data_IF_111141352239
#
_entry.id   IF_111141352239
#
_cell.length_a   1.000
_cell.length_b   1.000
_cell.length_c   1.000
_cell.angle_alpha   90.00
_cell.angle_beta   90.00
_cell.angle_gamma   90.00
#
_symmetry.space_group_name_H-M   'P 1'
#
loop_
_entity.id
_entity.type
_entity.pdbx_description
1 polymer ?
#
# COMPACT_ATOMS: atom_id res chain seq x y z
N UNK A 1 11.55 5.77 -5.75
CA UNK A 1 10.88 6.26 -5.10
C UNK A 1 9.60 6.98 -5.49
N UNK A 2 8.78 6.63 -6.36
CA UNK A 2 7.33 7.96 -7.09
C UNK A 2 6.63 7.95 -5.81
N UNK A 3 6.85 9.42 -5.78
CA UNK A 3 5.79 10.42 -4.97
C UNK A 3 4.84 10.72 -6.26
N UNK A 4 3.49 9.98 -6.26
CA UNK A 4 2.89 10.44 -7.16
C UNK A 4 1.95 11.58 -6.52
N UNK A 5 2.69 12.79 -6.97
CA UNK A 5 1.73 14.44 -6.56
C UNK A 5 1.17 14.17 -8.14
N UNK A 6 -0.31 13.96 -7.57
CA UNK A 6 -1.62 14.27 -8.38
C UNK A 6 -2.75 14.68 -7.43
N UNK A 7 -2.32 15.48 -6.32
CA UNK A 7 -3.83 15.84 -5.20
C UNK A 7 -4.19 17.31 -5.27
N UNK A 8 -4.04 17.90 -6.74
CA UNK A 8 -4.33 19.23 -6.55
C UNK A 8 -5.52 20.11 -7.34
N UNK A 9 -6.13 18.77 -7.80
CA UNK A 9 -7.73 19.36 -8.39
C UNK A 9 -9.16 18.84 -8.22
N UNK A 10 -9.29 17.64 -7.23
CA UNK A 10 -10.30 16.78 -7.06
C UNK A 10 -10.99 17.12 -5.86
N UNK A 11 -10.55 18.09 -4.85
CA UNK A 11 -10.83 17.93 -3.34
C UNK A 11 -10.50 16.73 -2.96
N UNK A 12 -9.95 15.76 -2.93
CA UNK A 12 -9.60 14.47 -2.68
C UNK A 12 -8.59 14.34 -1.88
N UNK A 13 -8.31 13.77 -0.26
CA UNK A 13 -6.97 13.67 0.30
C UNK A 13 -7.09 12.38 0.46
N UNK A 14 -5.75 11.73 -0.21
CA UNK A 14 -5.34 10.58 -0.05
C UNK A 14 -4.95 10.06 1.39
N UNK A 15 -5.84 9.08 1.82
CA UNK A 15 -5.27 8.63 2.83
C UNK A 15 -4.11 7.01 3.10
N UNK A 16 -4.47 6.27 2.32
CA UNK A 16 -3.23 4.89 1.68
C UNK A 16 -3.77 4.47 0.72
N UNK A 17 -3.83 2.65 1.05
CA UNK A 17 -4.55 1.80 -0.05
C UNK A 17 -5.77 1.05 0.70
N UNK A 18 -6.82 0.80 -0.06
CA UNK A 18 -7.68 -0.10 0.21
C UNK A 18 -7.88 -1.15 -0.55
N UNK A 19 -8.09 -2.70 -0.07
CA UNK A 19 -8.61 -3.87 -0.81
C UNK A 19 -10.01 -4.19 -0.59
N UNK A 20 -10.93 -4.43 -1.68
CA UNK A 20 -12.38 -4.71 -1.64
C UNK A 20 -12.26 -5.74 -2.45
N UNK A 21 -12.54 -7.30 -2.09
CA UNK A 21 -12.73 -8.65 -2.66
C UNK A 21 -11.40 -8.37 -3.65
N UNK A 22 -11.04 -8.49 -4.49
CA UNK A 22 -10.08 -8.74 -5.78
C UNK A 22 -9.83 -7.28 -6.07
N UNK A 23 -10.46 -6.94 -5.80
CA UNK A 23 -9.88 -4.92 -6.12
C UNK A 23 -9.01 -4.42 -5.13
N UNK A 24 -7.51 -4.14 -5.41
CA UNK A 24 -7.19 -2.93 -4.53
C UNK A 24 -6.62 -1.74 -5.15
N UNK A 25 -6.97 -0.70 -4.23
CA UNK A 25 -7.04 0.77 -4.86
C UNK A 25 -6.68 1.82 -3.90
N UNK A 26 -6.66 3.17 -4.09
CA UNK A 26 -6.57 4.26 -3.39
C UNK A 26 -7.43 4.62 -2.36
N UNK A 27 -7.68 4.60 -1.21
CA UNK A 27 -8.18 5.40 0.11
C UNK A 27 -7.99 6.72 -0.24
N UNK A 28 -9.38 7.36 -0.25
CA UNK A 28 -9.09 8.90 -0.20
C UNK A 28 -10.48 9.46 0.54
N UNK A 29 -10.73 10.55 1.03
CA UNK A 29 -11.65 11.29 1.87
C UNK A 29 -11.78 12.17 1.01
N UNK A 30 -13.09 12.51 0.54
CA UNK A 30 -13.53 13.52 -0.31
C UNK A 30 -13.82 15.03 0.70
N UNK A 31 -13.80 16.04 0.21
CA UNK A 31 -14.09 17.45 0.64
C UNK A 31 -14.95 17.43 1.36
N UNK A 32 -16.11 16.70 1.36
CA UNK A 32 -17.52 16.42 2.33
C UNK A 32 -17.41 15.13 3.25
N UNK A 33 -15.63 14.66 3.24
CA UNK A 33 -15.94 14.01 4.70
C UNK A 33 -15.68 12.15 4.34
N UNK A 34 -16.49 12.10 2.93
CA UNK A 34 -16.87 10.71 2.73
C UNK A 34 -15.50 9.63 2.45
N UNK A 35 -15.36 8.76 2.54
CA UNK A 35 -14.77 7.58 2.07
C UNK A 35 -14.74 7.03 0.75
N UNK A 36 -13.47 7.58 -0.30
CA UNK A 36 -13.65 6.36 -1.16
C UNK A 36 -13.17 5.41 -1.76
N UNK A 37 -12.90 4.54 -2.32
CA UNK A 37 -12.04 4.21 -2.84
C UNK A 37 -11.84 4.53 -4.41
N UNK A 38 -10.20 4.73 -4.61
CA UNK A 38 -9.80 5.48 -6.19
C UNK A 38 -9.19 4.00 -6.90
N UNK A 39 -9.89 3.82 -8.15
CA UNK A 39 -8.97 2.69 -8.71
C UNK A 39 -8.70 3.62 -9.67
N UNK A 40 -7.60 4.01 -10.68
CA UNK A 40 -7.59 5.15 -12.00
C UNK A 40 -8.32 6.31 -11.93
N UNK A 41 -9.33 6.60 -12.76
CA UNK A 41 -10.25 7.53 -12.90
C UNK A 41 -11.24 7.26 -12.24
N UNK A 42 -11.56 5.47 -11.94
CA UNK A 42 -12.78 5.40 -11.21
C UNK A 42 -12.87 5.87 -9.30
N UNK A 43 -13.58 6.86 -9.01
CA UNK A 43 -14.22 6.92 -7.54
C UNK A 43 -15.21 5.98 -7.01
N UNK A 44 -15.55 4.95 -6.30
CA UNK A 44 -16.63 4.24 -5.70
C UNK A 44 -16.82 5.09 -4.25
N UNK A 45 -17.93 5.31 -3.94
CA UNK A 45 -18.42 5.52 -2.46
C UNK A 45 -17.76 4.22 -1.36
N UNK A 46 -17.41 4.67 -0.21
CA UNK A 46 -17.40 3.02 0.70
C UNK A 46 -18.73 3.49 1.78
N UNK A 47 -19.61 2.74 1.60
CA UNK A 47 -20.55 2.71 2.84
C UNK A 47 -20.79 2.17 4.48
N UNK A 48 -19.10 2.05 3.98
CA UNK A 48 -18.70 1.65 6.08
C UNK A 48 -17.42 2.93 6.66
N UNK A 49 -17.98 3.93 6.14
CA UNK A 49 -17.63 5.02 6.62
C UNK A 49 -16.90 5.65 8.03
N UNK A 50 -18.19 4.70 8.91
CA UNK A 50 -17.76 4.52 10.69
C UNK A 50 -16.77 3.76 10.81
N UNK A 51 -16.27 2.24 10.23
CA UNK A 51 -15.96 1.58 10.37
C UNK A 51 -14.25 2.05 9.85
N UNK A 52 -14.00 2.68 8.64
CA UNK A 52 -13.00 3.44 7.92
C UNK A 52 -12.73 4.64 8.84
N UNK A 53 -13.40 5.44 9.67
CA UNK A 53 -13.04 6.56 10.44
C UNK A 53 -12.17 6.08 11.68
N UNK A 54 -12.89 4.97 12.60
CA UNK A 54 -12.08 4.48 13.48
C UNK A 54 -10.45 3.50 12.90
N UNK A 55 -10.71 3.23 11.53
CA UNK A 55 -9.74 2.75 10.76
C UNK A 55 -8.54 3.62 11.24
N UNK A 56 -8.79 5.19 10.63
CA UNK A 56 -8.02 6.10 10.27
C UNK A 56 -7.25 6.61 11.62
N UNK A 57 -8.39 7.06 12.41
CA UNK A 57 -8.22 7.27 13.82
C UNK A 57 -7.21 6.44 14.66
N UNK A 58 -7.65 4.92 14.50
CA UNK A 58 -6.24 3.97 15.01
C UNK A 58 -4.59 4.13 14.29
N UNK A 59 -4.96 4.24 13.24
CA UNK A 59 -3.72 4.33 12.49
C UNK A 59 -2.87 5.34 12.84
N UNK A 60 -3.83 6.55 12.77
CA UNK A 60 -2.92 7.72 13.44
C UNK A 60 -2.32 7.72 14.85
N UNK A 61 -3.14 7.16 15.29
CA UNK A 61 -2.57 6.79 16.68
C UNK A 61 -1.49 6.00 16.89
N UNK A 62 -1.33 4.92 15.94
CA UNK A 62 -0.45 3.92 16.13
C UNK A 62 0.91 4.51 15.23
N UNK A 63 0.95 5.77 14.36
CA UNK A 63 1.86 6.46 13.81
C UNK A 63 2.79 7.47 14.35
N UNK A 64 2.10 7.87 15.58
CA UNK A 64 2.51 8.62 16.44
C UNK A 64 3.23 7.78 17.85
N UNK A 65 3.44 6.49 17.85
CA UNK A 65 3.99 5.25 18.31
C UNK A 65 6.23 5.62 18.49
N UNK A 66 6.73 6.26 19.49
CA UNK A 66 7.49 6.09 18.92
C UNK A 66 8.24 4.71 18.17
N UNK A 67 8.91 4.81 17.19
CA UNK A 67 9.62 3.68 16.57
C UNK A 67 10.86 3.85 17.25
N UNK A 68 10.75 2.24 17.61
CA UNK A 68 12.26 2.36 17.90
C UNK A 68 13.32 1.97 17.01
N UNK A 69 14.19 3.36 17.11
CA UNK A 69 15.06 3.42 15.96
C UNK A 69 16.16 2.45 16.39
N UNK A 70 16.47 1.71 14.98
CA UNK A 70 17.56 0.39 15.25
C UNK A 70 18.90 1.32 15.72
N UNK A 71 19.33 0.75 17.29
CA UNK A 71 20.70 1.32 17.36
C UNK A 71 21.94 0.67 16.63
N UNK A 72 22.71 1.70 16.24
CA UNK A 72 23.59 1.33 15.35
C UNK A 72 24.64 0.40 16.04
N UNK A 73 24.46 -0.25 16.79
CA UNK A 73 25.46 -0.80 17.69
C UNK A 73 25.75 -2.40 16.82
N UNK A 74 26.31 -2.56 15.91
CA UNK A 74 26.98 -3.84 15.46
C UNK A 74 26.82 -3.95 13.65
N UNK A 75 28.15 -3.22 13.62
CA UNK A 75 28.77 -2.85 11.93
C UNK A 75 29.62 -3.76 12.61
N UNK A 76 29.70 -4.54 12.76
CA UNK A 76 30.97 -5.67 12.64
C UNK A 76 30.95 -6.84 12.35
N UNK A 77 30.97 -7.14 10.96
CA UNK A 77 30.90 -8.58 10.85
C UNK A 77 29.90 -9.36 10.17
N UNK A 78 28.99 -8.70 9.42
CA UNK A 78 28.15 -9.62 8.56
C UNK A 78 28.43 -9.78 6.81
N UNK A 79 29.13 -10.96 6.97
CA UNK A 79 29.75 -11.63 5.42
C UNK A 79 28.72 -11.28 4.70
N UNK A 80 28.32 -10.42 3.87
CA UNK A 80 27.11 -10.26 2.96
C UNK A 80 27.27 -11.79 1.71
N UNK A 81 26.35 -12.61 2.36
CA UNK A 81 25.97 -14.25 1.79
C UNK A 81 24.73 -13.75 1.02
N UNK A 82 24.33 -13.65 -0.06
CA UNK A 82 24.05 -12.99 -0.86
C UNK A 82 23.21 -14.48 -1.62
N UNK A 83 22.02 -14.50 -1.23
CA UNK A 83 21.33 -16.10 -1.54
C UNK A 83 21.42 -16.27 -2.74
N UNK A 84 21.77 -17.67 -3.42
CA UNK A 84 21.81 -18.11 -4.64
C UNK A 84 20.70 -18.28 -5.28
N UNK A 85 20.86 -17.00 -6.65
CA UNK A 85 19.48 -16.42 -7.17
C UNK A 85 19.51 -17.95 -8.25
N UNK A 86 18.58 -19.04 -7.99
CA UNK A 86 18.21 -20.30 -9.27
C UNK A 86 16.98 -19.60 -10.11
N UNK A 87 17.70 -19.47 -11.44
CA UNK A 87 16.71 -19.36 -12.91
C UNK A 87 16.41 -21.19 -13.61
N UNK A 88 14.91 -20.69 -13.03
CA UNK A 88 14.36 -22.35 -13.52
C UNK A 88 13.96 -21.96 -15.30
N UNK A 89 14.54 -22.46 -16.27
CA UNK A 89 13.65 -22.26 -17.37
C UNK A 89 12.77 -23.56 -17.85
N UNK A 90 11.50 -23.13 -17.74
CA UNK A 90 10.45 -23.94 -18.59
C UNK A 90 10.47 -23.95 -20.52
N UNK A 91 10.47 -25.73 -20.20
CA UNK A 91 10.43 -25.52 -21.92
C UNK A 91 8.97 -26.05 -21.77
N UNK A 92 8.48 -26.04 -22.65
CA UNK A 92 7.07 -26.15 -23.20
C UNK A 92 7.35 -27.70 -24.42
N UNK A 93 7.24 -28.76 -24.52
CA UNK A 93 6.51 -29.60 -25.54
C UNK A 93 5.31 -29.81 -26.47
N UNK A 94 5.55 -29.10 -27.90
CA UNK A 94 4.11 -29.91 -28.17
C UNK A 94 3.83 -31.16 -28.37
N UNK A 95 2.91 -31.46 -27.90
CA UNK A 95 2.20 -32.65 -29.03
C UNK A 95 1.26 -32.85 -30.31
N UNK A 96 1.83 -33.32 -30.92
CA UNK A 96 0.92 -32.95 -32.69
C UNK A 96 0.17 -34.97 -32.40
N UNK A 97 -1.07 -34.43 -32.41
CA UNK A 97 -1.95 -35.69 -32.67
C UNK A 97 -2.40 -35.76 -34.50
#
# INVERSE_FOLDING_TARGET
MHTHAGEKDLGLSLLGSVERGAAAGGLAVDSGGSYVQLNGDFITPLGNSSQLRRAVERAQRQSRAPYPRPSSASVEGSISVVPPLVIVRKRRTLVVA
#
